data_IF_066276502471
#
_entry.id   IF_066276502471
#
_cell.length_a   1.000
_cell.length_b   1.000
_cell.length_c   1.000
_cell.angle_alpha   90.00
_cell.angle_beta   90.00
_cell.angle_gamma   90.00
#
_symmetry.space_group_name_H-M   'P 1'
#
loop_
_entity.id
_entity.type
_entity.pdbx_description
1 polymer ?
#
# COMPACT_ATOMS: atom_id res chain seq x y z
N UNK A 1 -17.46 -22.97 -7.44
CA UNK A 1 -16.31 -22.58 -7.74
C UNK A 1 -15.12 -22.60 -6.42
N UNK A 2 -14.51 -23.25 -6.58
CA UNK A 2 -13.05 -23.95 -6.05
C UNK A 2 -12.16 -22.66 -5.65
N UNK A 3 -12.04 -22.30 -4.45
CA UNK A 3 -11.30 -21.55 -3.80
C UNK A 3 -10.09 -22.11 -3.78
N UNK A 4 -9.09 -21.84 -4.37
CA UNK A 4 -7.57 -22.48 -4.34
C UNK A 4 -6.81 -21.49 -3.38
N UNK A 5 -6.55 -22.21 -2.53
CA UNK A 5 -6.07 -22.05 -0.94
C UNK A 5 -4.79 -21.78 -1.59
N UNK A 6 -4.48 -20.37 -2.07
CA UNK A 6 -2.84 -20.06 -2.45
C UNK A 6 -1.41 -19.98 -1.43
N UNK A 7 -2.25 -20.48 0.15
CA UNK A 7 -1.35 -20.62 1.07
C UNK A 7 -0.73 -22.00 1.67
N UNK A 8 -0.26 -22.57 1.15
CA UNK A 8 0.68 -23.58 1.61
C UNK A 8 2.07 -23.01 2.23
N UNK A 9 2.40 -22.62 3.41
CA UNK A 9 3.49 -22.35 3.82
C UNK A 9 3.81 -23.47 4.93
N UNK A 10 4.94 -24.36 4.05
CA UNK A 10 5.76 -25.43 4.66
C UNK A 10 7.08 -25.36 3.51
N UNK A 11 7.67 -24.97 4.14
CA UNK A 11 9.42 -25.10 3.83
C UNK A 11 9.71 -23.41 4.25
N UNK A 12 11.08 -23.34 4.60
CA UNK A 12 11.78 -21.75 4.24
C UNK A 12 11.74 -21.46 2.68
N UNK A 13 10.94 -20.62 2.51
CA UNK A 13 10.71 -19.81 1.25
C UNK A 13 10.94 -18.75 1.39
N UNK A 14 12.57 -18.08 0.85
CA UNK A 14 12.46 -16.97 0.18
C UNK A 14 11.55 -15.89 -0.04
N UNK A 15 11.92 -14.70 0.29
CA UNK A 15 11.10 -13.59 0.07
C UNK A 15 10.33 -13.15 -1.81
N UNK A 16 9.10 -13.62 -2.22
CA UNK A 16 9.23 -13.45 -3.26
C UNK A 16 8.90 -12.14 -3.88
N UNK A 17 9.84 -11.79 -4.53
CA UNK A 17 9.85 -10.63 -5.47
C UNK A 17 8.90 -10.90 -6.55
N UNK A 18 8.41 -10.41 -6.79
CA UNK A 18 7.38 -10.20 -8.16
C UNK A 18 7.51 -9.11 -9.00
N UNK A 19 8.17 -8.11 -9.09
CA UNK A 19 8.64 -7.02 -9.98
C UNK A 19 9.29 -6.44 -9.08
N UNK A 20 10.48 -5.43 -9.98
CA UNK A 20 11.20 -4.30 -9.51
C UNK A 20 11.39 -3.46 -10.67
N UNK A 21 11.12 -2.28 -10.47
CA UNK A 21 11.12 -1.26 -10.76
C UNK A 21 12.92 -0.47 -10.38
N UNK A 22 13.47 0.09 -11.71
CA UNK A 22 14.70 0.13 -11.03
C UNK A 22 14.33 1.71 -10.88
N UNK A 23 13.55 2.94 -11.58
CA UNK A 23 13.70 4.30 -11.09
C UNK A 23 12.41 4.69 -10.95
N UNK A 24 12.01 5.47 -10.45
CA UNK A 24 10.43 5.68 -10.24
C UNK A 24 10.75 7.47 -9.57
N UNK A 25 10.11 8.28 -10.08
CA UNK A 25 10.11 9.67 -9.06
C UNK A 25 8.15 9.64 -8.46
N UNK A 26 7.57 8.57 -8.51
CA UNK A 26 6.47 8.93 -8.23
C UNK A 26 5.81 7.94 -6.79
N UNK A 27 6.62 6.92 -6.76
CA UNK A 27 6.30 6.16 -5.29
C UNK A 27 7.44 6.27 -4.06
N UNK A 28 8.07 7.32 -3.96
CA UNK A 28 8.70 8.04 -3.04
C UNK A 28 8.10 9.24 -2.75
N UNK A 29 7.73 10.01 -1.95
CA UNK A 29 7.38 11.90 -2.19
C UNK A 29 8.50 12.43 -2.03
N UNK A 30 9.18 13.44 -2.97
CA UNK A 30 10.46 13.96 -2.88
C UNK A 30 11.63 13.39 -3.11
N UNK A 31 11.74 11.72 -3.70
CA UNK A 31 12.74 10.92 -3.89
C UNK A 31 12.76 10.54 -5.52
N UNK A 32 14.03 10.20 -6.22
CA UNK A 32 14.36 9.63 -6.94
C UNK A 32 14.60 8.50 -6.15
N UNK A 33 13.44 7.13 -6.50
CA UNK A 33 13.64 5.69 -5.69
C UNK A 33 13.12 4.37 -6.77
N UNK A 34 13.96 3.35 -6.50
CA UNK A 34 13.08 2.39 -6.83
C UNK A 34 12.41 1.40 -6.35
N UNK A 35 11.49 0.63 -6.61
CA UNK A 35 10.54 -0.08 -6.13
C UNK A 35 10.35 -1.75 -6.22
N UNK A 36 10.24 -2.19 -5.21
CA UNK A 36 10.26 -3.51 -5.06
C UNK A 36 8.45 -3.71 -4.61
N UNK A 37 8.34 -4.74 -5.51
CA UNK A 37 6.88 -5.41 -5.64
C UNK A 37 6.84 -6.43 -5.00
N UNK A 38 6.35 -6.94 -3.94
CA UNK A 38 6.56 -8.24 -2.83
C UNK A 38 5.08 -9.12 -3.45
N UNK A 39 5.35 -10.00 -3.65
CA UNK A 39 4.51 -11.21 -3.75
C UNK A 39 3.24 -11.52 -2.96
N UNK A 40 2.08 -11.71 -3.33
CA UNK A 40 0.93 -12.48 -2.36
C UNK A 40 0.19 -10.99 -1.72
N UNK A 41 -1.26 -11.46 -1.37
CA UNK A 41 -2.08 -10.21 -0.69
C UNK A 41 -2.77 -11.00 0.07
N UNK A 42 -3.38 -10.74 0.91
CA UNK A 42 -4.41 -11.25 1.92
C UNK A 42 -5.55 -10.85 1.29
N UNK A 43 -5.96 -9.75 0.66
CA UNK A 43 -7.18 -9.17 0.02
C UNK A 43 -6.78 -9.50 -1.06
N UNK A 44 -8.49 -9.33 -1.75
CA UNK A 44 -8.88 -9.50 -2.84
C UNK A 44 -9.79 -8.26 -3.82
N UNK A 45 -9.59 -7.15 -3.65
CA UNK A 45 -10.22 -6.09 -4.05
C UNK A 45 -10.50 -5.90 -5.08
N UNK A 46 -11.90 -5.54 -5.60
CA UNK A 46 -11.97 -5.94 -7.19
C UNK A 46 -11.33 -4.88 -8.19
N UNK A 47 -11.07 -4.02 -7.25
CA UNK A 47 -10.35 -2.02 -8.09
C UNK A 47 -8.85 -2.71 -8.07
N UNK A 48 -8.25 -3.73 -7.74
CA UNK A 48 -6.92 -3.78 -7.42
C UNK A 48 -5.89 -3.71 -8.59
N UNK A 49 -5.12 -2.83 -9.23
CA UNK A 49 -4.72 -2.66 -10.33
C UNK A 49 -3.29 -3.36 -10.14
N UNK A 50 -2.73 -3.98 -9.27
CA UNK A 50 -1.67 -4.96 -9.20
C UNK A 50 -2.25 -6.84 -9.04
N UNK A 51 -3.70 -6.93 -9.16
CA UNK A 51 -4.20 -8.37 -9.06
C UNK A 51 -3.54 -9.48 -9.01
N UNK A 52 -2.17 -9.42 -10.50
CA UNK A 52 -1.12 -10.38 -10.83
C UNK A 52 -0.21 -10.69 -9.53
N UNK A 53 -0.12 -9.85 -8.94
CA UNK A 53 0.95 -10.03 -7.65
C UNK A 53 0.39 -10.35 -6.56
N UNK A 54 -0.64 -11.19 -6.64
CA UNK A 54 -1.94 -11.70 -5.43
C UNK A 54 -1.44 -12.84 -5.36
N UNK A 55 -1.23 -13.84 -6.66
CA UNK A 55 -0.80 -15.13 -7.08
C UNK A 55 -0.02 -15.18 -8.26
N UNK A 56 1.29 -14.80 -8.46
CA UNK A 56 1.60 -14.58 -9.48
C UNK A 56 2.41 -16.29 -10.21
N UNK A 57 1.67 -16.51 -11.03
CA UNK A 57 1.71 -18.11 -11.48
C UNK A 57 3.02 -17.92 -12.58
N UNK A 58 3.75 -17.06 -12.80
CA UNK A 58 5.55 -17.15 -13.27
C UNK A 58 6.23 -16.40 -12.45
N UNK A 59 6.50 -16.46 -11.73
CA UNK A 59 7.75 -16.10 -10.68
C UNK A 59 8.86 -15.95 -11.31
N UNK A 60 9.15 -15.08 -12.66
CA UNK A 60 10.21 -14.71 -12.80
C UNK A 60 10.93 -13.20 -11.98
N UNK A 61 10.93 -14.07 -10.70
CA UNK A 61 11.29 -13.50 -9.32
C UNK A 61 12.57 -13.00 -9.48
N UNK A 62 12.77 -11.56 -9.27
CA UNK A 62 14.00 -10.92 -8.78
C UNK A 62 14.57 -11.26 -8.07
N UNK A 63 15.59 -11.56 -7.74
CA UNK A 63 16.38 -12.63 -6.32
C UNK A 63 16.86 -10.85 -5.59
N UNK A 64 16.39 -11.29 -3.77
CA UNK A 64 16.89 -10.08 -3.65
C UNK A 64 18.17 -9.63 -3.47
N UNK A 65 19.35 -10.96 -3.54
CA UNK A 65 20.26 -10.52 -4.30
C UNK A 65 20.90 -9.69 -5.09
N UNK A 66 20.10 -9.99 -6.25
CA UNK A 66 20.03 -8.99 -7.34
C UNK A 66 19.78 -7.06 -7.11
N UNK A 67 18.83 -7.09 -6.56
CA UNK A 67 17.94 -6.10 -6.26
C UNK A 67 18.80 -5.12 -5.50
N UNK A 68 19.72 -5.73 -4.39
CA UNK A 68 20.79 -5.27 -3.62
C UNK A 68 22.11 -5.06 -4.23
N UNK A 69 22.71 -5.55 -5.02
CA UNK A 69 23.78 -5.34 -6.26
C UNK A 69 23.29 -4.33 -7.26
N UNK A 70 22.02 -3.93 -7.69
CA UNK A 70 21.43 -2.91 -7.91
C UNK A 70 21.56 -1.89 -7.27
N UNK A 71 21.08 -1.53 -6.23
CA UNK A 71 21.01 -0.40 -5.28
C UNK A 71 22.53 -0.40 -4.78
N UNK A 72 23.03 -1.15 -4.82
CA UNK A 72 24.50 -0.63 -4.29
C UNK A 72 25.59 0.00 -5.52
N UNK A 73 25.08 -0.10 -6.81
CA UNK A 73 25.74 0.12 -7.76
C UNK A 73 25.00 1.83 -7.87
N UNK A 74 23.95 1.83 -7.27
CA UNK A 74 22.58 3.38 -8.03
C UNK A 74 23.29 4.29 -6.80
N UNK A 75 23.95 3.81 -5.55
CA UNK A 75 24.70 5.00 -4.39
C UNK A 75 24.78 6.37 -5.14
N UNK A 76 24.43 7.20 -4.72
CA UNK A 76 24.30 8.67 -4.77
C UNK A 76 23.30 9.19 -6.27
N UNK A 77 22.90 7.98 -6.88
CA UNK A 77 21.78 8.15 -7.85
C UNK A 77 20.29 7.94 -7.11
N UNK A 78 20.15 6.85 -7.05
CA UNK A 78 19.17 6.91 -6.11
C UNK A 78 18.92 7.19 -4.75
N UNK A 79 17.85 7.95 -3.90
CA UNK A 79 17.63 8.90 -2.94
C UNK A 79 16.83 7.68 -2.04
N UNK A 80 16.06 6.70 -2.50
CA UNK A 80 15.39 6.25 -1.68
C UNK A 80 14.85 4.59 -2.38
N UNK A 81 14.06 3.94 -1.57
CA UNK A 81 13.52 2.72 -2.29
C UNK A 81 12.33 2.56 -1.64
N UNK A 82 11.02 2.14 -2.63
CA UNK A 82 10.07 2.13 -1.71
C UNK A 82 9.64 0.21 -2.09
N UNK A 83 8.50 -0.18 -0.86
CA UNK A 83 8.94 -1.61 -0.51
C UNK A 83 7.30 -1.77 -0.64
N UNK A 84 6.27 -2.21 -1.91
CA UNK A 84 5.36 -2.52 -1.90
C UNK A 84 4.74 -3.67 -2.75
N UNK A 85 3.64 -3.63 -3.83
CA UNK A 85 3.27 -4.96 -3.80
C UNK A 85 1.98 -5.75 -4.12
N UNK A 86 1.48 -6.79 -3.45
CA UNK A 86 0.68 -7.05 -2.82
C UNK A 86 0.05 -6.73 -1.73
N UNK A 87 0.47 -7.57 -0.56
CA UNK A 87 1.22 -6.77 0.88
C UNK A 87 2.43 -7.32 1.22
N UNK A 88 3.34 -6.35 1.70
CA UNK A 88 4.47 -6.58 2.16
C UNK A 88 4.57 -7.29 3.48
N UNK A 89 4.12 -6.54 4.13
CA UNK A 89 4.02 -7.16 5.85
C UNK A 89 3.33 -8.68 5.58
N UNK A 90 2.93 -9.22 5.06
CA UNK A 90 2.75 -10.99 4.81
C UNK A 90 4.24 -11.98 5.08
N UNK A 91 5.46 -11.14 4.71
CA UNK A 91 6.66 -11.63 4.29
C UNK A 91 7.44 -11.64 5.77
N UNK A 92 7.66 -12.92 6.27
CA UNK A 92 8.15 -12.94 7.75
C UNK A 92 9.90 -12.14 7.62
N UNK A 93 10.56 -12.39 5.98
CA UNK A 93 11.81 -12.04 5.84
C UNK A 93 11.96 -10.57 5.54
N UNK A 94 10.96 -9.63 5.62
CA UNK A 94 10.63 -8.46 4.98
C UNK A 94 11.67 -7.75 6.23
N UNK A 95 11.81 -7.40 7.77
CA UNK A 95 12.65 -6.99 7.74
C UNK A 95 14.23 -7.20 7.95
N UNK A 96 14.48 -8.47 7.73
CA UNK A 96 15.87 -8.94 7.19
C UNK A 96 16.25 -8.20 5.62
N UNK A 97 15.20 -8.15 5.11
CA UNK A 97 15.25 -7.51 3.73
C UNK A 97 16.05 -6.18 3.69
N UNK A 98 14.74 -5.47 4.31
CA UNK A 98 14.50 -3.92 4.71
C UNK A 98 16.03 -3.62 5.26
N UNK A 99 16.42 -4.10 6.46
CA UNK A 99 17.75 -3.98 7.24
C UNK A 99 19.06 -3.74 5.95
N UNK A 100 19.30 -4.80 5.31
CA UNK A 100 20.04 -4.99 4.13
C UNK A 100 20.00 -3.69 2.93
N UNK A 101 19.20 -3.21 2.76
CA UNK A 101 18.66 -1.97 2.02
C UNK A 101 19.32 -0.62 2.87
N UNK A 102 18.73 -0.69 4.51
CA UNK A 102 19.21 0.29 5.54
C UNK A 102 20.44 0.28 5.59
N UNK A 103 21.53 -1.38 5.24
CA UNK A 103 23.01 -0.73 5.21
C UNK A 103 23.35 -0.52 4.47
N UNK A 104 23.19 -0.04 3.01
CA UNK A 104 23.57 0.18 1.84
C UNK A 104 23.19 1.78 1.61
N UNK A 105 22.68 2.27 2.70
CA UNK A 105 22.15 3.89 3.67
C UNK A 105 21.01 4.69 2.61
N UNK A 106 20.30 3.53 2.41
CA UNK A 106 19.15 3.78 1.69
C UNK A 106 17.61 4.08 2.66
N UNK A 107 17.05 5.11 2.53
CA UNK A 107 15.71 5.21 3.39
C UNK A 107 14.94 4.68 2.65
N UNK A 108 13.75 3.83 3.47
CA UNK A 108 12.92 3.19 2.82
C UNK A 108 11.74 3.49 3.48
N UNK A 109 10.60 3.58 1.98
CA UNK A 109 9.27 3.57 2.33
C UNK A 109 8.18 2.26 2.00
N UNK A 110 7.40 2.07 3.05
CA UNK A 110 6.37 1.06 2.91
C UNK A 110 5.25 1.46 2.57
N UNK A 111 4.70 0.77 1.57
CA UNK A 111 3.62 1.01 1.15
C UNK A 111 2.53 -0.27 1.84
N UNK A 112 1.55 -0.23 2.24
CA UNK A 112 0.72 -1.30 3.19
C UNK A 112 -1.12 -1.42 3.48
N UNK A 113 -1.31 -2.58 3.21
CA UNK A 113 -3.07 -2.29 3.43
C UNK A 113 -3.62 -2.23 4.72
N UNK A 114 -2.44 -2.16 6.00
CA UNK A 114 -2.62 -1.99 6.94
C UNK A 114 -3.00 -3.44 7.84
N UNK A 115 -3.32 -4.54 7.00
CA UNK A 115 -4.02 -5.32 7.83
C UNK A 115 -3.11 -6.26 8.73
N UNK A 116 -1.81 -5.95 8.98
CA UNK A 116 -1.01 -6.64 9.78
C UNK A 116 0.18 -5.32 10.78
N UNK A 117 -0.60 -4.78 11.42
CA UNK A 117 -0.42 -4.10 12.81
C UNK A 117 1.29 -4.42 13.69
N UNK A 118 1.18 -5.84 13.74
CA UNK A 118 2.26 -5.95 14.39
C UNK A 118 3.83 -6.26 13.77
N UNK A 119 3.57 -6.48 12.48
CA UNK A 119 4.89 -5.81 11.33
C UNK A 119 4.85 -4.40 11.30
N UNK A 120 4.01 -3.95 11.18
CA UNK A 120 4.44 -2.70 11.02
C UNK A 120 4.78 -1.49 12.42
N UNK A 121 4.42 -1.75 13.33
CA UNK A 121 4.94 -1.61 14.56
C UNK A 121 6.25 -1.73 15.11
N UNK A 122 7.10 -3.45 14.63
CA UNK A 122 8.09 -3.67 14.40
C UNK A 122 8.94 -3.42 13.35
N UNK A 123 8.23 -2.53 12.45
CA UNK A 123 9.57 -1.73 11.14
C UNK A 123 9.42 -0.57 11.53
N UNK A 124 8.61 0.43 12.39
CA UNK A 124 8.94 1.66 12.94
C UNK A 124 9.76 1.36 13.84
N UNK A 125 9.51 0.87 14.84
CA UNK A 125 9.98 0.43 16.32
C UNK A 125 11.87 0.07 15.94
N UNK A 126 12.14 -0.37 15.06
CA UNK A 126 13.63 -0.71 14.51
C UNK A 126 14.27 0.17 13.90
N UNK A 127 13.36 1.32 13.02
CA UNK A 127 13.47 2.09 12.53
C UNK A 127 14.10 1.56 10.95
N UNK A 128 13.59 0.27 10.68
CA UNK A 128 13.44 -0.29 9.67
C UNK A 128 12.75 0.86 8.33
N UNK A 129 11.94 1.23 8.86
CA UNK A 129 11.19 2.07 7.62
C UNK A 129 11.27 3.54 8.11
N UNK A 130 11.15 4.51 7.01
CA UNK A 130 11.62 5.92 7.25
C UNK A 130 10.26 6.55 6.86
N UNK A 131 9.50 5.80 6.21
CA UNK A 131 8.07 6.23 5.79
C UNK A 131 7.03 5.25 5.68
N UNK A 132 5.43 5.93 5.62
CA UNK A 132 4.93 4.66 5.71
C UNK A 132 3.25 5.52 4.79
N UNK A 133 3.20 4.44 3.66
CA UNK A 133 1.81 4.79 2.72
C UNK A 133 0.81 3.72 3.45
N UNK A 134 -0.40 3.86 4.06
CA UNK A 134 -1.54 3.23 4.35
C UNK A 134 -3.11 3.21 3.56
N UNK A 135 -2.85 2.40 2.43
CA UNK A 135 -3.90 2.61 1.87
C UNK A 135 -5.62 2.31 2.68
N UNK A 136 -6.60 2.98 2.97
CA UNK A 136 -7.65 3.27 3.45
C UNK A 136 -8.79 3.18 2.35
N UNK A 137 -9.33 1.89 2.35
CA UNK A 137 -10.15 0.80 1.54
C UNK A 137 -11.85 1.89 1.22
N UNK A 138 -12.37 2.05 2.42
CA UNK A 138 -12.98 2.86 2.67
C UNK A 138 -13.40 3.35 4.39
N UNK A 139 -14.99 3.12 4.22
CA UNK A 139 -14.93 3.39 5.59
C UNK A 139 -15.36 1.60 6.74
N UNK A 140 -15.19 1.56 8.08
CA UNK A 140 -14.57 0.50 8.11
C UNK A 140 -15.25 -1.11 8.36
N UNK A 141 -16.77 -0.51 7.91
CA UNK A 141 -18.12 -1.10 7.76
C UNK A 141 -17.74 -2.15 6.26
N UNK A 142 -17.68 -0.93 5.47
CA UNK A 142 -17.50 -1.38 4.06
C UNK A 142 -16.59 -2.31 3.75
N UNK A 143 -14.91 -2.51 4.23
CA UNK A 143 -14.00 -2.93 4.19
C UNK A 143 -14.48 -4.79 3.80
N UNK A 144 -14.80 -5.49 4.08
CA UNK A 144 -15.14 -6.72 3.31
C UNK A 144 -15.24 -7.01 1.82
N UNK A 145 -16.44 -5.81 1.88
CA UNK A 145 -17.06 -5.63 0.37
C UNK A 145 -15.78 -5.66 -0.38
N UNK A 146 -15.20 -4.39 0.21
CA UNK A 146 -13.64 -3.19 -0.96
C UNK A 146 -12.77 -4.23 -0.84
N UNK A 147 -12.63 -5.33 -0.28
CA UNK A 147 -11.33 -6.36 -0.18
C UNK A 147 -12.11 -7.38 -0.83
N UNK A 148 -12.88 -7.82 -1.08
CA UNK A 148 -13.44 -9.08 -2.19
C UNK A 148 -13.43 -10.19 -0.85
N UNK A 149 -13.71 -10.02 0.36
CA UNK A 149 -13.76 -10.70 1.63
C UNK A 149 -15.13 -10.97 2.01
N UNK A 150 -15.54 -12.09 2.39
CA UNK A 150 -16.39 -12.62 3.25
C UNK A 150 -16.97 -11.97 4.16
N UNK A 151 -18.02 -11.23 4.78
CA UNK A 151 -17.89 -10.21 6.06
C UNK A 151 -17.97 -11.36 7.08
N UNK A 152 -18.37 -12.49 7.13
CA UNK A 152 -18.66 -13.67 8.41
C UNK A 152 -17.19 -14.11 8.91
N UNK A 153 -15.62 -13.37 7.99
CA UNK A 153 -14.85 -13.78 8.33
C UNK A 153 -13.57 -12.48 8.60
N UNK A 154 -14.04 -11.61 8.19
CA UNK A 154 -12.97 -10.64 7.80
C UNK A 154 -13.11 -10.31 9.16
N UNK A 155 -11.64 -9.46 9.41
CA UNK A 155 -11.47 -9.00 10.92
C UNK A 155 -11.00 -7.38 10.26
N UNK A 156 -11.69 -6.51 10.57
CA UNK A 156 -11.27 -5.37 10.72
C UNK A 156 -10.38 -4.45 11.41
N UNK A 157 -10.56 -4.98 12.90
CA UNK A 157 -9.95 -4.59 13.87
C UNK A 157 -7.64 -4.35 13.68
N UNK A 158 -7.51 -5.58 12.74
CA UNK A 158 -5.60 -5.20 12.37
C UNK A 158 -6.16 -4.02 11.57
N UNK A 159 -6.25 -3.59 10.91
CA UNK A 159 -6.68 -2.11 10.24
C UNK A 159 -7.11 -1.01 11.28
N UNK A 160 -8.12 -0.81 11.81
CA UNK A 160 -8.24 -0.36 13.26
C UNK A 160 -7.15 0.01 13.35
N UNK A 161 -6.09 -1.13 14.54
CA UNK A 161 -4.91 -0.95 14.97
C UNK A 161 -4.10 0.04 14.26
N UNK A 162 -4.02 -0.42 12.95
CA UNK A 162 -2.99 0.11 12.08
C UNK A 162 -2.96 1.48 11.64
N UNK A 163 -3.90 2.13 11.79
CA UNK A 163 -4.36 3.74 11.71
C UNK A 163 -4.31 4.40 13.24
N UNK A 164 -4.05 3.49 14.33
CA UNK A 164 -4.25 3.98 15.40
C UNK A 164 -2.62 4.23 15.52
N UNK A 165 -1.81 2.87 15.11
CA UNK A 165 -0.70 3.12 15.23
C UNK A 165 0.13 3.91 14.45
N UNK A 166 0.02 4.47 13.51
CA UNK A 166 0.26 5.51 12.75
C UNK A 166 -0.35 7.10 13.38
N UNK A 167 -0.89 6.61 13.78
CA UNK A 167 -1.61 8.59 14.41
C UNK A 167 -0.70 8.83 15.41
N UNK A 168 -0.89 7.54 16.31
CA UNK A 168 0.23 7.73 17.66
C UNK A 168 1.53 7.82 17.84
N UNK A 169 2.37 7.49 16.88
CA UNK A 169 3.33 7.35 16.52
C UNK A 169 4.42 8.78 15.76
N UNK A 170 5.63 8.71 16.06
CA UNK A 170 6.07 10.24 15.94
C UNK A 170 7.48 10.43 15.28
N UNK A 171 7.66 8.99 15.01
CA UNK A 171 9.20 8.36 14.91
C UNK A 171 9.51 8.84 13.24
N UNK A 172 8.37 8.69 12.44
CA UNK A 172 8.46 8.57 10.84
C UNK A 172 7.00 9.36 10.32
N UNK A 173 7.25 9.45 9.42
CA UNK A 173 6.09 10.86 8.33
C UNK A 173 5.21 9.30 8.02
N UNK A 174 4.18 10.09 7.71
CA UNK A 174 2.70 8.81 6.96
C UNK A 174 2.06 9.33 6.41
N UNK A 175 1.71 8.80 5.09
CA UNK A 175 0.33 9.24 5.11
C UNK A 175 -1.16 7.90 4.69
N UNK A 176 -1.72 8.61 4.71
CA UNK A 176 -3.27 7.07 4.43
C UNK A 176 -3.52 7.94 2.52
N UNK A 177 -3.89 6.69 2.08
CA UNK A 177 -4.29 7.10 1.03
C UNK A 177 -5.52 6.35 0.35
N UNK A 178 -6.65 6.94 -0.71
CA UNK A 178 -7.81 5.98 -1.13
C UNK A 178 -8.17 6.37 -2.34
N UNK A 179 -8.03 4.81 -2.86
CA UNK A 179 -8.69 5.02 -4.25
C UNK A 179 -9.78 4.96 -4.70
N UNK A 180 -10.41 6.73 -5.10
CA UNK A 180 -12.15 6.64 -5.37
C UNK A 180 -12.30 5.87 -6.32
N UNK A 181 -13.42 5.08 -6.12
CA UNK A 181 -14.50 4.64 -7.24
C UNK A 181 -16.01 4.59 -6.78
N UNK A 182 -16.21 5.13 -8.06
CA UNK A 182 -18.20 5.53 -8.00
C UNK A 182 -19.00 4.59 -7.98
N UNK A 183 -18.92 3.33 -8.03
CA UNK A 183 -19.40 2.61 -7.74
C UNK A 183 -19.57 2.22 -5.90
N UNK A 184 -18.65 3.00 -5.63
CA UNK A 184 -17.91 2.14 -4.06
C UNK A 184 -18.03 3.64 -3.00
N UNK A 185 -17.62 4.91 -3.55
CA UNK A 185 -17.31 5.91 -2.12
C UNK A 185 -18.36 6.85 -2.97
N UNK A 186 -18.92 7.28 -1.71
CA UNK A 186 -20.13 8.52 -1.86
C UNK A 186 -19.31 9.52 -0.65
N UNK A 187 -19.53 11.23 -0.80
CA UNK A 187 -19.47 11.97 -0.28
C UNK A 187 -19.66 11.55 1.23
N UNK A 188 -20.55 11.24 1.76
CA UNK A 188 -21.08 10.41 3.27
C UNK A 188 -19.58 9.42 3.27
N UNK A 189 -19.08 8.69 2.74
CA UNK A 189 -18.37 7.52 3.37
C UNK A 189 -16.94 8.66 3.18
N UNK A 190 -16.58 9.24 2.20
CA UNK A 190 -15.22 10.37 2.32
C UNK A 190 -15.11 10.71 3.83
N UNK A 191 -16.35 11.55 4.33
CA UNK A 191 -16.94 12.09 5.41
C UNK A 191 -16.19 11.26 6.41
N UNK A 192 -17.16 10.23 6.46
CA UNK A 192 -16.68 9.18 7.50
C UNK A 192 -15.03 8.79 7.79
N UNK A 193 -14.42 8.41 6.30
CA UNK A 193 -13.19 8.27 6.18
C UNK A 193 -12.42 9.32 7.35
N UNK A 194 -12.50 10.56 6.63
CA UNK A 194 -11.87 11.95 7.26
C UNK A 194 -12.30 11.95 8.79
N UNK A 195 -13.01 11.40 9.76
CA UNK A 195 -13.26 11.84 10.60
C UNK A 195 -12.53 10.74 11.80
N UNK A 196 -12.65 9.58 10.78
CA UNK A 196 -11.69 8.47 11.23
C UNK A 196 -10.35 8.32 11.24
N UNK A 197 -9.39 9.09 10.34
CA UNK A 197 -8.48 9.17 10.00
C UNK A 197 -8.08 10.23 10.70
N UNK A 198 -8.33 11.56 10.57
CA UNK A 198 -7.87 12.70 11.78
C UNK A 198 -7.70 11.96 12.87
N UNK A 199 -6.02 12.78 13.43
CA UNK A 199 -5.80 13.94 12.43
C UNK A 199 -4.89 13.12 11.82
N UNK A 200 -4.71 13.34 10.44
CA UNK A 200 -3.31 12.73 9.68
C UNK A 200 -2.48 13.95 8.73
N UNK A 201 -1.12 13.70 8.53
CA UNK A 201 -0.50 14.67 8.18
C UNK A 201 -0.86 14.86 6.75
N UNK A 202 -1.44 13.97 5.81
CA UNK A 202 -1.81 13.68 4.70
C UNK A 202 -2.39 13.05 3.99
N UNK A 203 -3.46 13.14 3.67
CA UNK A 203 -4.32 11.98 2.50
C UNK A 203 -4.15 12.48 1.21
N UNK A 204 -4.21 11.03 0.67
CA UNK A 204 -4.00 11.44 -1.07
C UNK A 204 -5.49 10.54 -1.07
N UNK A 205 -5.61 10.99 -1.68
CA UNK A 205 -7.32 10.92 -3.16
C UNK A 205 -6.60 10.52 -4.09
N UNK A 206 -6.91 9.41 -4.31
CA UNK A 206 -6.49 8.74 -5.97
C UNK A 206 -7.29 8.57 -6.81
N UNK A 207 -7.14 8.86 -7.74
CA UNK A 207 -8.01 8.35 -8.83
C UNK A 207 -7.88 6.61 -9.34
N UNK A 208 -9.13 6.85 -9.66
CA UNK A 208 -9.39 4.96 -10.14
C UNK A 208 -8.62 5.10 -11.59
N UNK A 209 -7.73 4.28 -12.10
CA UNK A 209 -7.63 4.00 -13.28
C UNK A 209 -7.96 2.69 -13.70
N UNK A 210 -8.73 2.65 -14.91
CA UNK A 210 -8.70 1.14 -15.24
C UNK A 210 -7.80 1.02 -15.89
N UNK A 211 -7.40 -0.70 -16.08
CA UNK A 211 -6.54 -1.28 -16.76
C UNK A 211 -6.73 -2.86 -16.51
N UNK A 212 -6.33 -3.42 -17.63
CA UNK A 212 -6.21 -4.85 -18.03
C UNK A 212 -6.15 -6.09 -16.75
N UNK A 213 -5.80 -5.22 -15.86
CA UNK A 213 -5.13 -6.18 -14.61
C UNK A 213 -6.60 -5.93 -13.48
N UNK A 214 -7.19 -5.16 -13.12
CA UNK A 214 -8.28 -4.76 -12.79
C UNK A 214 -9.46 -6.06 -12.59
N UNK A 215 -9.75 -6.86 -11.49
CA UNK A 215 -10.05 -7.92 -11.47
C UNK A 215 -11.81 -7.53 -11.89
N UNK A 216 -12.64 -6.38 -11.58
CA UNK A 216 -13.86 -6.13 -12.50
C UNK A 216 -13.53 -4.06 -13.01
N UNK A 217 -13.85 -5.12 -14.20
CA UNK A 217 -14.06 -3.84 -15.51
C UNK A 217 -15.07 -3.26 -15.00
N UNK A 218 -16.21 -3.76 -14.78
CA UNK A 218 -17.57 -2.69 -14.50
C UNK A 218 -17.20 -1.04 -13.82
N UNK A 219 -16.24 -0.83 -13.02
CA UNK A 219 -15.87 0.23 -12.38
C UNK A 219 -15.47 1.27 -13.26
N UNK A 220 -15.75 2.57 -12.62
CA UNK A 220 -15.66 3.61 -12.98
C UNK A 220 -15.00 4.66 -12.11
N UNK A 221 -14.12 5.45 -13.05
CA UNK A 221 -13.35 6.52 -12.24
C UNK A 221 -14.64 7.86 -12.02
N UNK A 222 -13.92 8.11 -10.48
CA UNK A 222 -15.04 9.76 -10.54
C UNK A 222 -14.23 11.21 -11.56
N UNK A 223 -15.38 12.06 -12.19
CA UNK A 223 -15.08 12.85 -13.12
C UNK A 223 -13.69 13.68 -12.17
N UNK A 224 -12.76 14.10 -13.02
CA UNK A 224 -11.49 15.37 -12.17
C UNK A 224 -12.74 16.37 -11.25
N UNK A 225 -13.67 16.86 -11.84
CA UNK A 225 -14.34 18.17 -11.04
C UNK A 225 -14.72 17.30 -9.49
N UNK A 226 -15.13 16.35 -9.83
CA UNK A 226 -15.55 15.96 -9.00
C UNK A 226 -14.44 15.32 -7.92
N UNK A 227 -13.56 15.35 -8.25
CA UNK A 227 -12.53 14.61 -7.39
C UNK A 227 -12.02 15.81 -6.78
N UNK A 228 -12.32 16.67 -7.34
CA UNK A 228 -11.42 18.65 -6.81
C UNK A 228 -12.41 18.54 -5.80
N UNK A 229 -13.97 18.57 -5.72
CA UNK A 229 -15.10 18.70 -5.04
C UNK A 229 -14.66 17.45 -3.92
N UNK A 230 -14.52 16.10 -3.85
CA UNK A 230 -13.72 15.28 -2.74
C UNK A 230 -13.15 16.00 -1.58
N UNK A 231 -11.60 16.68 -2.39
CA UNK A 231 -10.55 17.20 -1.85
C UNK A 231 -10.58 18.33 -0.90
N UNK A 232 -11.58 18.79 -1.95
CA UNK A 232 -12.12 20.12 -0.96
C UNK A 232 -12.99 19.63 0.48
N UNK A 233 -13.91 18.85 0.14
CA UNK A 233 -14.46 18.38 1.48
C UNK A 233 -13.56 17.64 2.95
N UNK A 234 -12.66 16.91 2.09
CA UNK A 234 -11.59 16.24 3.34
C UNK A 234 -10.90 17.55 3.61
N UNK A 235 -10.61 18.80 3.03
CA UNK A 235 -9.53 19.91 3.60
C UNK A 235 -10.07 20.32 4.83
N UNK A 236 -11.72 20.40 5.14
CA UNK A 236 -12.25 20.49 6.13
C UNK A 236 -11.30 20.21 7.48
N UNK A 237 -11.05 18.75 7.43
CA UNK A 237 -11.08 17.65 8.28
C UNK A 237 -9.18 17.02 8.71
N UNK A 238 -8.65 17.29 7.07
CA UNK A 238 -6.96 16.67 6.77
C UNK A 238 -6.63 18.03 5.80
N UNK A 239 -6.11 19.31 6.36
CA UNK A 239 -5.52 20.57 5.81
C UNK A 239 -4.93 19.87 4.55
N UNK A 240 -4.03 19.05 4.76
CA UNK A 240 -2.76 18.60 3.77
C UNK A 240 -3.61 17.04 3.01
N UNK A 241 -4.61 17.07 2.13
CA UNK A 241 -5.29 16.70 1.98
C UNK A 241 -4.63 16.39 0.05
N UNK A 242 -4.72 15.89 -0.98
CA UNK A 242 -3.93 16.31 -2.14
C UNK A 242 -4.68 15.08 -2.91
N UNK A 243 -4.41 15.80 -4.62
CA UNK A 243 -5.13 14.65 -5.97
C UNK A 243 -3.98 14.00 -6.53
N UNK A 244 -4.10 12.37 -6.73
CA UNK A 244 -2.78 11.82 -7.37
C UNK A 244 -3.70 11.22 -8.31
N UNK A 245 -3.16 11.14 -9.83
CA UNK A 245 -3.69 10.40 -10.58
C UNK A 245 -4.56 11.25 -11.49
N UNK A 246 -4.48 12.50 -11.48
CA UNK A 246 -5.25 13.31 -12.30
C UNK A 246 -4.69 13.65 -13.42
N UNK A 247 -3.69 13.26 -14.22
CA UNK A 247 -3.30 13.20 -15.14
C UNK A 247 -3.78 12.59 -16.73
#
# INVERSE_FOLDING_TARGET
>A
MQILSCVNLKGRKSMKIAGFLKTTLLDYPGRISASVYLAGCNLRCPFCQNSGLICPQDTRACRPEEILAFLKKRRGILEGVCISGGEPTLQPDLPAFIRRIKDLGYPVKLDTNGTNPHMLALLIREGLIDYAAMDIKGTPEQYPALCGMDPASFLTDPILRSVSLLKEQTKIPFEFRTTLIREFHTEKDLLRICQWIAPAPLYALQMFRRADTVPDQDLHPWPPDQMKHFRDICLAYIPNTILRGMD
#
